data_IF_120642705682
#
_entry.id   IF_120642705682
#
_cell.length_a   1.000
_cell.length_b   1.000
_cell.length_c   1.000
_cell.angle_alpha   90.00
_cell.angle_beta   90.00
_cell.angle_gamma   90.00
#
_symmetry.space_group_name_H-M   'P 1'
#
loop_
_entity.id
_entity.type
_entity.pdbx_description
1 polymer ?
#
# COMPACT_ATOMS: atom_id res chain seq x y z
N UNK A 1 23.68 14.37 -28.74
CA UNK A 1 23.37 13.70 -27.85
C UNK A 1 21.96 13.95 -27.20
N UNK A 2 21.24 13.36 -27.60
CA UNK A 2 19.61 13.14 -26.98
C UNK A 2 19.88 12.03 -26.37
N UNK A 3 19.89 12.34 -24.69
CA UNK A 3 19.49 10.60 -23.93
C UNK A 3 18.12 10.89 -23.49
N UNK A 4 16.95 10.03 -24.31
CA UNK A 4 15.99 9.81 -23.91
C UNK A 4 16.24 8.74 -22.35
N UNK A 5 15.53 9.65 -21.48
CA UNK A 5 15.32 9.56 -20.27
C UNK A 5 14.08 8.64 -20.08
N UNK A 6 13.91 7.08 -20.33
CA UNK A 6 12.52 6.35 -20.40
C UNK A 6 12.10 6.37 -19.14
N UNK A 7 10.99 7.01 -19.21
CA UNK A 7 10.05 7.09 -18.02
C UNK A 7 9.27 5.54 -17.86
N UNK A 8 9.67 4.78 -17.28
CA UNK A 8 8.68 3.62 -17.52
C UNK A 8 7.47 3.58 -16.70
N UNK A 9 6.64 3.61 -17.16
CA UNK A 9 5.38 3.40 -16.50
C UNK A 9 4.93 2.11 -15.34
N UNK A 10 4.90 2.86 -14.20
CA UNK A 10 4.92 1.64 -13.16
C UNK A 10 3.62 2.20 -12.58
N UNK A 11 2.57 0.90 -12.41
CA UNK A 11 1.54 1.09 -11.30
C UNK A 11 1.75 1.00 -10.04
N UNK A 12 0.82 1.82 -9.38
CA UNK A 12 0.50 1.40 -7.52
C UNK A 12 -0.53 0.23 -7.77
N UNK A 13 -0.31 -0.81 -6.99
CA UNK A 13 -1.08 -1.71 -6.79
C UNK A 13 -1.73 -1.82 -5.16
N UNK A 14 -2.90 -1.18 -4.91
CA UNK A 14 -3.28 -1.72 -3.43
C UNK A 14 -3.70 -2.73 -3.08
N UNK A 15 -3.50 -3.26 -2.33
CA UNK A 15 -4.08 -4.91 -1.70
C UNK A 15 -4.85 -4.66 -0.59
N UNK A 16 -6.09 -4.59 -0.33
CA UNK A 16 -6.97 -4.29 0.72
C UNK A 16 -7.22 -5.67 1.16
N UNK A 17 -7.18 -5.60 2.77
CA UNK A 17 -7.11 -6.37 3.66
C UNK A 17 -8.55 -6.01 5.09
N UNK A 18 -9.66 -6.04 4.91
CA UNK A 18 -10.55 -5.74 6.21
C UNK A 18 -10.32 -6.52 7.09
N UNK A 19 -10.25 -6.07 8.09
CA UNK A 19 -10.37 -6.30 9.87
C UNK A 19 -9.12 -6.86 10.09
N UNK A 20 -7.89 -5.98 9.37
CA UNK A 20 -6.29 -6.81 9.70
C UNK A 20 -5.52 -5.05 10.19
N UNK A 21 -4.72 -5.57 10.77
CA UNK A 21 -3.87 -4.61 11.41
C UNK A 21 -1.90 -5.03 12.02
N UNK A 22 -1.34 -4.10 11.29
CA UNK A 22 0.41 -4.36 11.83
C UNK A 22 0.65 -2.79 12.46
N UNK A 23 0.59 -3.03 14.22
CA UNK A 23 1.17 -2.19 14.57
C UNK A 23 2.23 -1.70 15.23
N UNK A 24 3.63 -3.03 15.16
CA UNK A 24 4.74 -2.63 15.41
C UNK A 24 6.04 -2.02 14.95
N UNK A 25 5.25 -2.07 13.34
CA UNK A 25 6.47 -0.72 12.10
C UNK A 25 5.55 0.15 11.89
N UNK A 26 4.83 0.95 12.56
CA UNK A 26 4.43 1.85 12.66
C UNK A 26 5.32 3.20 12.24
N UNK A 27 5.81 3.84 10.65
CA UNK A 27 6.90 4.68 10.48
C UNK A 27 6.23 6.34 10.74
N UNK A 28 5.25 6.20 10.53
CA UNK A 28 4.47 7.80 10.94
C UNK A 28 2.50 7.26 10.85
N UNK A 29 2.06 8.32 11.28
CA UNK A 29 0.90 8.65 11.57
C UNK A 29 0.45 9.74 11.08
N UNK A 30 -1.33 9.71 10.91
CA UNK A 30 -1.60 11.07 9.83
C UNK A 30 -3.27 11.10 9.96
N UNK A 31 -3.81 11.82 9.75
CA UNK A 31 -5.40 12.14 9.41
C UNK A 31 -5.79 11.91 8.21
N UNK A 32 -6.84 11.13 8.02
CA UNK A 32 -7.64 11.19 6.94
C UNK A 32 -8.69 9.80 6.56
N UNK A 33 -9.64 9.87 6.24
CA UNK A 33 -10.94 8.99 6.02
C UNK A 33 -10.71 8.29 5.23
N UNK A 34 -9.92 9.01 3.73
CA UNK A 34 -9.79 8.45 2.55
C UNK A 34 -8.82 7.34 2.63
N UNK A 35 -9.03 5.90 1.70
CA UNK A 35 -8.30 5.08 1.95
C UNK A 35 -7.45 4.87 0.45
N UNK A 36 -7.32 6.05 -0.22
CA UNK A 36 -6.60 6.30 -1.39
C UNK A 36 -5.69 7.38 -0.81
N UNK A 37 -6.13 8.39 -0.38
CA UNK A 37 -4.87 9.34 0.61
C UNK A 37 -4.48 8.98 1.57
N UNK A 38 -4.72 8.01 2.20
CA UNK A 38 -4.11 6.93 3.02
C UNK A 38 -2.74 6.12 2.42
N UNK A 39 -2.94 5.36 1.23
CA UNK A 39 -2.33 4.48 0.89
C UNK A 39 -1.63 5.50 -0.14
N UNK A 40 -1.69 6.98 -0.67
CA UNK A 40 -0.93 7.31 -1.26
C UNK A 40 -0.34 8.18 -0.69
N UNK A 41 -0.15 8.52 0.48
CA UNK A 41 0.38 9.26 1.53
C UNK A 41 2.02 8.29 1.82
N UNK A 42 1.49 6.91 1.57
CA UNK A 42 2.65 5.38 1.75
C UNK A 42 3.71 5.72 0.67
N UNK A 43 2.99 6.21 -1.10
CA UNK A 43 3.78 5.80 -1.99
C UNK A 43 4.77 7.57 -2.06
N UNK A 44 4.68 8.17 -1.84
CA UNK A 44 5.41 9.53 -1.12
C UNK A 44 5.81 9.20 0.36
N UNK A 45 5.80 8.08 1.20
CA UNK A 45 6.71 8.18 2.24
C UNK A 45 8.08 7.26 2.19
N UNK A 46 9.26 7.56 2.07
CA UNK A 46 10.19 6.42 2.14
C UNK A 46 10.20 5.25 3.04
N UNK A 47 10.29 4.19 2.60
CA UNK A 47 10.39 3.05 3.51
C UNK A 47 8.82 2.63 3.90
N UNK A 48 8.02 3.13 3.67
CA UNK A 48 6.44 2.37 3.24
C UNK A 48 6.20 1.57 2.76
N UNK A 49 5.87 0.64 2.70
CA UNK A 49 4.88 -0.88 2.07
C UNK A 49 3.62 -1.07 2.58
N UNK A 50 3.18 -0.51 3.71
CA UNK A 50 1.52 -0.72 3.99
C UNK A 50 1.11 0.03 4.92
N UNK A 51 -0.30 0.11 4.55
CA UNK A 51 -0.88 1.32 5.99
C UNK A 51 -2.08 0.41 6.76
N UNK A 52 -2.17 1.33 7.83
CA UNK A 52 -3.21 0.69 8.35
C UNK A 52 -4.38 2.17 8.84
N UNK A 53 -5.30 1.81 8.29
CA UNK A 53 -6.50 2.98 8.02
C UNK A 53 -8.23 2.63 9.20
N UNK A 54 -7.83 3.04 10.21
CA UNK A 54 -9.02 3.22 11.12
C UNK A 54 -10.21 3.78 10.66
N UNK A 55 -11.33 2.61 9.73
CA UNK A 55 -12.44 3.42 9.44
C UNK A 55 -13.66 3.15 10.62
N UNK A 56 -13.41 2.21 11.40
CA UNK A 56 -14.52 2.62 12.51
C UNK A 56 -13.97 2.80 13.84
N UNK A 57 -14.67 3.49 14.71
CA UNK A 57 -14.41 3.20 16.10
C UNK A 57 -13.55 4.61 16.87
N UNK A 58 -13.30 4.68 18.19
CA UNK A 58 -12.52 5.81 18.47
C UNK A 58 -11.23 6.19 17.03
N UNK A 59 -11.03 7.13 17.00
CA UNK A 59 -10.02 7.57 16.14
C UNK A 59 -9.84 7.35 14.80
N UNK A 60 -11.15 6.95 14.13
CA UNK A 60 -11.72 6.86 12.80
C UNK A 60 -10.41 8.11 11.89
N UNK A 61 -10.58 7.33 10.97
CA UNK A 61 -9.65 8.13 10.18
C UNK A 61 -8.18 8.57 11.00
N UNK A 62 -7.83 7.36 11.61
CA UNK A 62 -6.06 7.09 12.12
C UNK A 62 -6.00 6.92 10.76
N UNK A 63 -4.75 6.85 10.44
CA UNK A 63 -3.91 6.70 9.21
C UNK A 63 -2.80 6.51 9.72
N UNK A 64 -1.98 4.83 9.48
CA UNK A 64 -0.68 4.57 10.44
C UNK A 64 0.41 4.30 8.82
N UNK A 65 1.18 4.37 8.51
CA UNK A 65 2.25 4.45 7.59
C UNK A 65 2.96 3.20 8.15
N UNK A 66 3.46 2.15 7.77
CA UNK A 66 4.15 1.05 8.01
C UNK A 66 5.41 0.58 7.03
N UNK A 67 6.26 0.19 7.67
CA UNK A 67 8.07 -0.44 7.13
C UNK A 67 7.95 -1.48 6.47
N UNK A 68 6.72 -2.37 7.18
CA UNK A 68 6.84 -4.04 6.46
C UNK A 68 5.57 -4.60 6.29
N UNK A 69 5.10 -5.48 5.52
CA UNK A 69 3.99 -6.13 5.00
C UNK A 69 3.52 -7.30 5.78
N UNK A 70 2.37 -7.54 5.88
CA UNK A 70 1.71 -8.85 6.55
C UNK A 70 2.38 -9.93 5.77
N UNK A 71 2.77 -10.03 4.77
CA UNK A 71 3.36 -11.21 4.14
C UNK A 71 4.88 -11.67 4.41
N UNK A 72 5.70 -10.55 4.84
CA UNK A 72 6.90 -10.67 5.21
C UNK A 72 6.84 -11.25 6.79
N UNK A 73 5.96 -11.04 7.30
CA UNK A 73 5.35 -11.32 8.65
C UNK A 73 4.57 -12.36 9.26
N UNK A 74 4.65 -13.97 8.80
CA UNK A 74 3.53 -15.09 8.42
C UNK A 74 2.35 -15.00 10.03
N UNK A 75 3.07 -14.37 11.26
CA UNK A 75 2.11 -14.32 12.70
C UNK A 75 1.76 -12.77 13.23
N UNK A 76 2.32 -12.23 12.42
CA UNK A 76 2.00 -10.47 13.34
C UNK A 76 1.05 -9.45 12.83
N UNK A 77 0.28 -10.04 12.02
CA UNK A 77 -0.99 -9.31 11.38
C UNK A 77 -1.93 -9.71 12.53
N UNK A 78 -2.55 -8.49 13.18
CA UNK A 78 -3.72 -8.63 14.13
C UNK A 78 -4.87 -8.63 13.60
N UNK A 79 -5.42 -9.83 14.06
CA UNK A 79 -7.62 -9.19 13.50
C UNK A 79 -8.15 -7.65 14.59
N UNK A 80 -8.27 -7.06 13.49
CA UNK A 80 -8.89 -5.54 14.19
C UNK A 80 -10.38 -5.09 13.07
N UNK A 81 -11.06 -5.65 13.28
CA UNK A 81 -12.56 -5.28 12.71
C UNK A 81 -12.65 -3.12 12.43
N UNK A 82 -11.95 -2.86 12.79
CA UNK A 82 -12.06 -1.45 13.22
C UNK A 82 -10.64 -1.08 12.25
N UNK A 83 -10.02 -1.47 11.74
CA UNK A 83 -9.25 -0.84 11.02
C UNK A 83 -9.01 -2.34 9.67
N UNK A 84 -8.81 -1.43 8.04
CA UNK A 84 -8.61 -1.99 6.97
C UNK A 84 -6.91 -1.59 7.10
N UNK A 85 -6.44 -2.99 6.27
CA UNK A 85 -4.79 -2.92 5.86
C UNK A 85 -5.26 -2.79 4.55
N UNK A 86 -4.21 -1.84 4.23
CA UNK A 86 -3.42 -1.88 2.64
C UNK A 86 -2.00 -2.11 2.24
N UNK A 87 -1.55 -3.34 1.71
CA UNK A 87 -0.55 -3.63 0.79
C UNK A 87 -0.04 -2.49 -0.36
N UNK A 88 1.31 -1.85 -0.62
CA UNK A 88 1.35 -0.90 -1.40
C UNK A 88 2.41 -1.46 -1.90
N UNK A 89 2.15 -1.83 -3.48
CA UNK A 89 3.02 -1.94 -4.53
C UNK A 89 3.54 -1.91 -5.62
N UNK A 90 4.54 -1.59 -6.21
CA UNK A 90 4.65 -1.38 -7.39
C UNK A 90 4.97 -2.30 -8.66
N UNK A 91 4.00 -1.95 -9.28
CA UNK A 91 4.49 -2.98 -11.13
C UNK A 91 4.83 -2.05 -12.10
N UNK A 92 6.42 -2.58 -12.40
CA UNK A 92 6.97 -2.54 -13.57
C UNK A 92 5.84 -2.66 -14.79
N UNK A 93 5.40 -1.58 -15.56
CA UNK A 93 4.84 -2.69 -16.60
C UNK A 93 5.99 -2.61 -17.52
N UNK A 94 6.31 -3.69 -18.29
CA UNK A 94 7.00 -4.37 -19.16
C UNK A 94 6.20 -3.77 -20.54
N UNK A 95 6.91 -2.90 -21.44
CA UNK A 95 6.40 -2.71 -23.02
C UNK A 95 7.30 -3.83 -23.79
N UNK A 96 6.37 -5.26 -23.57
CA UNK A 96 6.67 -6.60 -24.09
C UNK A 96 5.87 -7.50 -23.88
N UNK A 97 4.42 -7.32 -23.10
CA UNK A 97 3.36 -8.80 -23.28
C UNK A 97 3.11 -8.48 -24.37
N UNK A 98 3.53 -9.32 -25.38
CA UNK A 98 3.07 -10.24 -26.70
C UNK A 98 1.78 -11.19 -26.41
N UNK A 99 1.06 -9.88 -26.39
CA UNK A 99 -0.52 -10.68 -27.15
C UNK A 99 -0.61 -11.63 -27.90
N UNK A 100 -0.75 -12.64 -27.83
CA UNK A 100 -1.14 -13.63 -28.38
C UNK A 100 -2.28 -14.26 -28.80
N UNK A 101 -3.16 -13.46 -29.92
CA UNK A 101 -4.37 -13.88 -30.70
C UNK A 101 -4.48 -15.27 -30.39
N UNK A 102 -4.94 -16.17 -29.79
CA UNK A 102 -5.19 -17.34 -30.03
C UNK A 102 -5.94 -17.42 -31.47
N UNK A 103 -6.18 -18.50 -32.29
CA UNK A 103 -6.61 -18.41 -33.55
C UNK A 103 -7.89 -19.55 -33.22
#
# INVERSE_FOLDING_TARGET
MFGQVARGDSDIIFKRRSGRYLGNYIIRSLKTEDEFDCSNSCFNEPGCVSVNLKVKGRNKGLCELNSKTLEELSEEGQSDAENVYFQVDMRSCKENEEFSHGE
#
